data_IF_348854438241
#
_entry.id   IF_348854438241
#
_cell.length_a   1.000
_cell.length_b   1.000
_cell.length_c   1.000
_cell.angle_alpha   90.00
_cell.angle_beta   90.00
_cell.angle_gamma   90.00
#
_symmetry.space_group_name_H-M   'P 1'
#
loop_
_entity.id
_entity.type
_entity.pdbx_description
1 polymer ?
#
# COMPACT_ATOMS: atom_id res chain seq x y z
N UNK A 1 5.97 27.43 20.51
CA UNK A 1 6.57 26.66 21.01
C UNK A 1 6.42 25.43 21.81
N UNK A 2 6.46 24.57 21.31
CA UNK A 2 6.49 23.16 23.36
C UNK A 2 7.28 22.62 23.79
N UNK A 3 6.98 22.78 24.91
CA UNK A 3 8.04 22.46 26.16
C UNK A 3 7.79 21.06 26.49
N UNK A 4 8.37 19.99 25.79
CA UNK A 4 7.78 18.61 26.37
C UNK A 4 9.12 18.25 26.51
N UNK A 5 8.21 17.00 27.82
CA UNK A 5 10.14 16.28 28.27
C UNK A 5 9.82 14.86 27.68
N UNK A 6 9.40 14.42 26.32
CA UNK A 6 9.65 13.86 25.73
C UNK A 6 9.71 13.58 24.08
N UNK A 7 10.85 12.94 23.43
CA UNK A 7 11.05 13.02 22.38
C UNK A 7 9.95 13.09 20.98
N UNK A 8 9.36 13.89 20.22
CA UNK A 8 8.48 13.87 19.48
C UNK A 8 9.23 13.66 18.05
N UNK A 9 8.62 12.88 16.81
CA UNK A 9 9.22 13.35 15.82
C UNK A 9 7.96 13.86 14.40
N UNK A 10 9.32 14.10 13.37
CA UNK A 10 8.59 14.56 12.43
C UNK A 10 8.78 13.63 11.05
N UNK A 11 7.70 13.67 10.38
CA UNK A 11 7.74 12.64 8.71
C UNK A 11 9.06 14.05 8.17
N UNK A 12 9.66 13.71 7.22
CA UNK A 12 10.73 14.62 6.40
C UNK A 12 10.60 12.96 4.97
N UNK A 13 8.91 13.91 4.33
CA UNK A 13 8.36 12.92 2.96
C UNK A 13 9.59 13.13 1.85
N UNK A 14 10.98 13.69 1.83
CA UNK A 14 11.56 13.81 0.74
C UNK A 14 12.51 12.76 0.77
N UNK A 15 13.12 12.33 1.95
CA UNK A 15 13.91 11.02 2.09
C UNK A 15 13.09 9.78 1.49
N UNK A 16 11.61 9.67 1.38
CA UNK A 16 11.03 8.68 0.96
C UNK A 16 10.93 8.68 -0.32
N UNK A 17 10.60 10.00 -1.39
CA UNK A 17 10.41 9.91 -2.36
C UNK A 17 11.41 9.64 -3.43
N UNK A 18 13.07 9.89 -2.61
CA UNK A 18 14.11 9.02 -3.38
C UNK A 18 14.39 7.77 -3.58
N UNK A 19 13.68 7.15 -2.41
CA UNK A 19 14.07 5.96 -2.78
C UNK A 19 12.99 5.02 -3.19
N UNK A 20 11.86 5.77 -3.34
CA UNK A 20 10.54 5.04 -4.30
C UNK A 20 11.21 5.36 -5.87
N UNK A 21 11.73 6.05 -6.44
CA UNK A 21 12.17 5.96 -7.71
C UNK A 21 13.06 4.90 -7.93
N UNK A 22 13.96 4.73 -7.15
CA UNK A 22 15.11 3.93 -7.09
C UNK A 22 14.46 2.05 -7.00
N UNK A 23 13.84 2.14 -6.17
CA UNK A 23 13.30 0.66 -5.76
C UNK A 23 11.73 0.57 -4.91
N UNK A 24 10.92 0.81 -6.23
CA UNK A 24 9.44 0.90 -5.72
C UNK A 24 9.16 -0.06 -4.66
N UNK A 25 9.51 -1.30 -4.65
CA UNK A 25 9.11 -2.55 -3.89
C UNK A 25 9.83 -2.31 -2.75
N UNK A 26 11.27 -2.09 -2.37
CA UNK A 26 11.76 -1.36 -1.31
C UNK A 26 11.31 -0.01 -0.46
N UNK A 27 11.03 0.59 -1.13
CA UNK A 27 10.29 2.00 -0.82
C UNK A 27 9.14 1.49 -0.26
N UNK A 28 8.37 0.93 0.11
CA UNK A 28 7.35 0.98 0.99
C UNK A 28 7.92 -0.07 2.28
N UNK A 29 9.07 -0.56 2.38
CA UNK A 29 9.52 -0.82 3.58
C UNK A 29 10.01 0.19 4.38
N UNK A 30 11.01 1.47 3.07
CA UNK A 30 11.06 2.66 4.37
C UNK A 30 10.45 4.12 4.17
N UNK A 31 9.11 3.64 4.22
CA UNK A 31 8.15 4.69 4.19
C UNK A 31 8.04 5.31 5.70
N UNK A 32 8.82 4.71 6.76
CA UNK A 32 8.88 5.29 8.33
C UNK A 32 10.15 5.81 8.41
N UNK A 33 11.52 5.39 7.56
CA UNK A 33 12.93 6.25 7.61
C UNK A 33 12.74 7.75 8.11
N UNK A 34 11.92 8.61 6.98
CA UNK A 34 11.87 10.02 6.92
C UNK A 34 11.68 10.57 8.57
N UNK A 35 11.09 9.61 9.38
CA UNK A 35 10.91 10.22 10.70
C UNK A 35 12.31 10.80 11.18
N UNK A 36 12.39 11.86 11.74
CA UNK A 36 13.12 12.79 12.19
C UNK A 36 13.15 12.99 14.00
N UNK A 37 13.83 12.84 14.50
CA UNK A 37 13.48 13.84 16.25
C UNK A 37 13.44 15.06 15.50
N UNK A 38 12.06 15.76 16.14
CA UNK A 38 11.79 17.30 16.55
C UNK A 38 12.94 17.77 17.82
N UNK A 39 13.73 18.93 17.27
CA UNK A 39 13.88 19.81 18.21
C UNK A 39 13.00 20.38 19.68
N UNK A 40 13.19 19.36 20.60
CA UNK A 40 12.54 19.23 22.09
C UNK A 40 13.19 20.14 22.54
N UNK A 41 12.68 20.78 23.62
CA UNK A 41 13.17 21.78 24.30
C UNK A 41 12.12 21.58 25.95
N UNK A 42 13.29 21.14 26.69
CA UNK A 42 12.51 21.01 27.92
C UNK A 42 12.10 22.18 28.90
N UNK A 43 11.57 22.46 29.54
CA UNK A 43 11.34 23.89 30.47
C UNK A 43 11.65 23.23 31.94
N UNK A 44 13.16 23.58 32.48
CA UNK A 44 13.56 23.07 33.81
C UNK A 44 12.70 23.91 34.67
N UNK A 45 12.39 23.44 35.94
CA UNK A 45 12.34 23.93 37.14
C UNK A 45 12.81 25.51 37.18
N UNK A 46 12.10 26.44 37.43
CA UNK A 46 12.93 27.27 37.63
C UNK A 46 12.19 29.32 36.56
N UNK A 47 12.78 30.28 37.19
CA UNK A 47 12.22 31.40 36.41
C UNK A 47 12.81 31.50 34.98
N UNK A 48 11.64 31.98 33.63
CA UNK A 48 12.33 31.39 32.70
C UNK A 48 11.95 33.04 31.65
N UNK A 49 12.47 33.71 30.78
CA UNK A 49 12.68 34.43 30.09
C UNK A 49 12.53 34.38 28.36
N UNK A 50 10.60 34.66 28.48
CA UNK A 50 10.22 34.61 27.04
C UNK A 50 10.28 36.56 26.60
N UNK A 51 11.40 36.18 25.04
CA UNK A 51 11.19 37.50 24.44
C UNK A 51 10.63 37.46 22.83
N UNK A 52 10.11 38.15 22.97
CA UNK A 52 9.29 37.90 21.48
C UNK A 52 10.05 39.68 20.46
N UNK A 53 11.14 39.41 20.01
CA UNK A 53 12.03 39.87 18.93
C UNK A 53 11.04 40.05 17.45
N UNK A 54 11.32 41.42 16.81
CA UNK A 54 10.62 41.74 15.99
C UNK A 54 11.30 42.77 14.96
N UNK A 55 11.27 42.42 13.52
CA UNK A 55 11.90 43.51 12.53
C UNK A 55 11.38 44.56 12.05
N UNK A 56 9.94 44.59 12.40
CA UNK A 56 8.98 45.74 12.43
C UNK A 56 9.28 47.37 13.11
N UNK A 57 10.38 48.06 12.62
CA UNK A 57 10.48 49.43 13.07
C UNK A 57 9.80 50.08 13.39
N UNK A 58 9.00 50.04 11.89
CA UNK A 58 7.98 51.17 11.39
C UNK A 58 6.34 51.19 11.29
N UNK A 59 6.27 49.81 11.77
CA UNK A 59 4.62 49.41 12.05
C UNK A 59 4.56 49.06 13.74
N UNK A 60 3.66 49.50 14.33
CA UNK A 60 3.02 48.33 15.83
C UNK A 60 2.23 47.76 15.26
N UNK A 61 2.69 46.17 15.91
CA UNK A 61 2.51 44.97 15.87
C UNK A 61 1.58 45.08 17.39
N UNK A 62 0.50 44.53 17.17
CA UNK A 62 -0.17 43.75 18.37
C UNK A 62 -0.44 42.36 18.66
N UNK A 63 0.09 42.05 19.80
CA UNK A 63 0.64 40.31 19.79
C UNK A 63 -0.22 39.93 20.88
N UNK A 64 -0.66 38.63 21.82
CA UNK A 64 -0.63 38.05 22.58
C UNK A 64 0.18 36.52 22.64
N UNK A 65 0.72 36.84 23.88
CA UNK A 65 1.33 35.52 24.21
C UNK A 65 0.85 34.43 25.22
N UNK A 66 -0.07 33.57 25.10
CA UNK A 66 -0.73 32.21 25.76
C UNK A 66 0.45 30.93 26.14
N UNK A 67 0.50 31.05 27.45
CA UNK A 67 0.83 30.08 27.93
C UNK A 67 0.14 28.89 28.36
N UNK A 68 -0.13 27.64 27.93
CA UNK A 68 -0.84 26.78 28.14
C UNK A 68 0.03 25.29 29.21
N UNK A 69 -0.59 25.05 30.40
CA UNK A 69 0.17 24.09 31.08
C UNK A 69 -0.09 22.58 30.94
N UNK A 70 0.95 21.76 30.35
CA UNK A 70 0.43 20.65 29.89
C UNK A 70 -0.67 20.12 31.05
N UNK A 71 -0.31 20.43 32.06
CA UNK A 71 -1.31 19.50 33.19
C UNK A 71 -2.69 19.64 32.66
N UNK A 72 -3.43 20.02 31.85
CA UNK A 72 -4.38 20.77 31.81
C UNK A 72 -4.86 19.19 30.55
N UNK A 73 -4.33 19.00 29.59
CA UNK A 73 -3.97 17.98 28.90
C UNK A 73 -3.25 16.50 28.65
N UNK A 74 -3.14 15.99 29.97
CA UNK A 74 -2.07 15.06 30.30
C UNK A 74 -2.26 13.51 29.99
N UNK A 75 -3.75 13.62 29.77
CA UNK A 75 -4.05 12.59 28.53
C UNK A 75 -3.94 12.71 27.24
N UNK A 76 -3.89 14.02 26.89
CA UNK A 76 -3.23 14.46 25.23
C UNK A 76 -2.13 13.59 25.00
N UNK A 77 -1.22 14.20 26.12
CA UNK A 77 0.40 14.45 26.43
C UNK A 77 0.54 12.75 26.39
N UNK A 78 0.13 11.74 27.18
CA UNK A 78 0.60 10.34 27.21
C UNK A 78 -0.02 9.86 26.02
N UNK A 79 -1.28 10.14 25.30
CA UNK A 79 -1.46 9.79 24.23
C UNK A 79 -0.54 9.80 23.05
N UNK A 80 -0.07 11.12 23.04
CA UNK A 80 0.95 11.57 22.03
C UNK A 80 2.26 10.72 21.97
N UNK A 81 2.73 10.27 23.42
CA UNK A 81 3.70 9.74 24.14
C UNK A 81 4.15 8.36 23.69
N UNK A 82 2.78 7.37 23.81
CA UNK A 82 2.07 6.48 23.74
C UNK A 82 2.39 5.97 21.72
N UNK A 83 1.67 6.96 21.37
CA UNK A 83 1.25 7.12 19.50
C UNK A 83 2.78 7.06 19.07
N UNK A 84 3.47 7.92 19.52
CA UNK A 84 5.33 7.81 19.33
C UNK A 84 5.71 6.86 19.03
N UNK A 85 5.99 6.38 20.41
CA UNK A 85 6.48 4.99 20.60
C UNK A 85 6.14 3.71 19.96
N UNK A 86 4.53 3.52 19.73
CA UNK A 86 3.92 3.24 18.25
C UNK A 86 4.51 2.91 17.23
N UNK A 87 4.80 4.62 16.67
CA UNK A 87 4.94 4.37 15.36
C UNK A 87 6.77 3.51 15.62
N UNK A 88 7.50 4.06 16.45
CA UNK A 88 9.25 3.88 16.10
C UNK A 88 8.94 2.24 16.16
N UNK A 89 7.85 1.56 16.91
CA UNK A 89 8.14 -0.45 17.25
C UNK A 89 7.58 -0.36 15.58
N UNK A 90 7.10 -0.11 15.04
CA UNK A 90 6.15 -0.40 13.92
C UNK A 90 7.28 0.04 12.75
N UNK A 91 8.13 0.85 13.27
CA UNK A 91 9.48 1.29 12.20
C UNK A 91 10.28 0.33 12.24
N UNK A 92 10.45 -0.28 13.25
CA UNK A 92 11.81 -1.41 13.56
C UNK A 92 11.01 -2.88 12.71
N UNK A 93 9.77 -2.81 13.36
CA UNK A 93 8.91 -4.53 12.87
C UNK A 93 8.74 -4.18 11.25
N UNK A 94 9.13 -2.93 10.63
CA UNK A 94 8.60 -2.95 9.52
C UNK A 94 10.19 -3.38 8.48
N UNK A 95 11.39 -2.75 9.03
CA UNK A 95 12.69 -3.46 8.78
C UNK A 95 13.20 -4.66 8.71
N UNK A 96 12.58 -5.45 10.01
CA UNK A 96 12.81 -7.24 10.30
C UNK A 96 11.84 -7.41 9.01
N UNK A 97 10.74 -6.93 8.93
CA UNK A 97 9.47 -7.78 7.52
C UNK A 97 10.30 -7.82 6.17
N UNK A 98 11.10 -6.16 6.16
CA UNK A 98 11.64 -6.64 5.13
C UNK A 98 12.71 -7.35 4.27
N UNK A 99 13.48 -8.00 6.02
CA UNK A 99 14.74 -8.69 5.14
C UNK A 99 14.04 -10.10 5.35
N UNK A 100 13.11 -10.45 5.74
CA UNK A 100 12.08 -11.73 5.91
C UNK A 100 11.84 -11.97 4.17
N UNK A 101 10.87 -10.85 3.82
CA UNK A 101 10.31 -10.78 2.48
C UNK A 101 11.28 -11.01 1.67
N UNK A 102 12.38 -10.73 1.60
CA UNK A 102 14.09 -10.49 0.82
C UNK A 102 13.97 -11.73 0.52
N UNK A 103 14.19 -12.78 1.71
CA UNK A 103 14.52 -14.28 1.57
C UNK A 103 13.82 -15.03 1.01
N UNK A 104 12.29 -14.64 1.30
CA UNK A 104 11.48 -15.34 0.81
C UNK A 104 11.26 -14.77 -0.93
N UNK A 105 11.08 -14.05 -1.73
CA UNK A 105 11.71 -13.71 -2.76
C UNK A 105 12.67 -14.40 -3.42
N UNK A 106 14.18 -14.25 -2.83
CA UNK A 106 15.28 -15.08 -2.96
C UNK A 106 14.67 -16.46 -3.22
N UNK A 107 13.55 -17.26 -2.16
CA UNK A 107 13.62 -18.46 -2.45
C UNK A 107 12.61 -18.96 -3.51
N UNK A 108 11.53 -17.70 -4.03
CA UNK A 108 10.40 -18.10 -4.93
C UNK A 108 11.66 -17.55 -6.48
N UNK A 109 12.56 -16.85 -6.42
CA UNK A 109 13.16 -17.44 -7.56
C UNK A 109 13.95 -18.64 -7.99
N UNK A 110 14.57 -18.80 -6.80
CA UNK A 110 15.33 -20.42 -6.93
C UNK A 110 13.96 -21.35 -7.16
N UNK A 111 12.69 -21.38 -6.63
CA UNK A 111 12.05 -22.02 -7.24
C UNK A 111 11.62 -22.10 -8.52
N UNK A 112 11.72 -21.02 -8.92
CA UNK A 112 11.27 -20.81 -10.46
C UNK A 112 11.79 -21.39 -11.51
N UNK A 113 13.01 -21.02 -11.17
CA UNK A 113 14.42 -21.22 -12.09
C UNK A 113 14.69 -22.64 -11.89
N UNK A 114 14.23 -23.70 -10.99
CA UNK A 114 14.17 -24.94 -10.98
C UNK A 114 13.00 -25.61 -11.55
N UNK A 115 11.39 -25.00 -11.08
CA UNK A 115 10.44 -25.04 -12.53
C UNK A 115 11.06 -25.46 -13.75
N UNK A 116 11.21 -24.05 -14.17
CA UNK A 116 11.98 -23.59 -15.52
C UNK A 116 12.79 -25.44 -15.99
N UNK A 117 13.59 -25.28 -15.50
CA UNK A 117 14.34 -26.83 -15.97
C UNK A 117 13.62 -27.55 -16.38
N UNK A 118 12.28 -28.49 -15.49
CA UNK A 118 11.48 -29.59 -15.79
C UNK A 118 10.24 -29.21 -16.66
N UNK A 119 10.20 -27.63 -17.49
CA UNK A 119 9.33 -27.41 -18.35
C UNK A 119 9.70 -27.25 -19.85
N UNK A 120 11.02 -28.18 -19.89
CA UNK A 120 11.53 -28.06 -21.55
C UNK A 120 10.11 -28.96 -21.96
N UNK A 121 9.92 -27.88 -22.90
CA UNK A 121 8.40 -28.68 -24.09
C UNK A 121 9.27 -29.38 -24.76
N UNK A 122 9.01 -30.85 -24.79
CA UNK A 122 9.91 -31.76 -26.04
C UNK A 122 10.00 -30.82 -27.20
N UNK A 123 11.25 -30.55 -27.90
CA UNK A 123 11.69 -30.31 -28.82
C UNK A 123 11.12 -31.45 -29.84
N UNK A 124 9.93 -31.57 -30.61
CA UNK A 124 9.94 -32.16 -31.91
C UNK A 124 11.07 -32.12 -32.50
N UNK A 125 11.88 -32.88 -32.79
CA UNK A 125 11.95 -33.87 -34.05
C UNK A 125 13.85 -34.16 -34.16
N UNK A 126 13.85 -35.73 -33.94
CA UNK A 126 14.58 -36.29 -34.81
C UNK A 126 13.97 -37.70 -35.41
N UNK A 127 13.80 -37.53 -36.06
CA UNK A 127 13.40 -38.24 -37.97
C UNK A 127 12.56 -39.88 -37.85
N UNK A 128 11.28 -39.46 -38.45
CA UNK A 128 11.08 -40.43 -39.50
C UNK A 128 10.11 -41.67 -38.93
N UNK A 129 8.97 -41.82 -40.05
CA UNK A 129 8.01 -43.24 -40.40
C UNK A 129 7.03 -43.08 -39.41
N UNK A 130 5.63 -41.99 -40.10
CA UNK A 130 4.33 -42.98 -41.30
C UNK A 130 3.58 -43.71 -40.27
N UNK A 131 2.34 -43.19 -39.56
CA UNK A 131 1.55 -43.35 -40.03
C UNK A 131 0.18 -42.94 -39.29
N UNK A 132 -0.55 -41.78 -39.78
CA UNK A 132 -1.94 -41.36 -39.44
C UNK A 132 -2.91 -42.60 -39.25
N UNK A 133 -3.36 -42.75 -38.10
CA UNK A 133 -4.85 -43.42 -38.15
C UNK A 133 -5.92 -42.40 -38.02
N UNK A 134 -7.25 -43.18 -38.68
CA UNK A 134 -8.37 -41.84 -39.08
C UNK A 134 -9.37 -41.38 -37.34
N UNK A 135 -10.00 -40.63 -37.94
CA UNK A 135 -11.61 -40.82 -37.93
C UNK A 135 -11.90 -39.14 -38.68
N UNK A 136 -12.67 -39.13 -39.53
CA UNK A 136 -14.12 -39.36 -39.94
C UNK A 136 -14.94 -38.31 -39.84
N UNK A 137 -15.58 -37.59 -40.45
CA UNK A 137 -15.87 -37.84 -41.84
C UNK A 137 -16.02 -36.14 -42.84
N UNK A 138 -16.23 -36.52 -43.95
CA UNK A 138 -17.20 -36.02 -45.25
C UNK A 138 -17.04 -34.44 -45.34
N UNK A 139 -16.95 -33.64 -46.39
CA UNK A 139 -16.99 -33.90 -48.02
C UNK A 139 -16.42 -33.00 -48.98
N UNK A 140 -15.52 -33.20 -49.92
CA UNK A 140 -15.20 -32.58 -51.08
C UNK A 140 -16.14 -31.25 -51.62
N UNK A 141 -15.98 -30.40 -52.25
CA UNK A 141 -14.69 -30.21 -53.23
C UNK A 141 -14.73 -28.56 -53.86
N UNK A 142 -13.69 -27.84 -53.75
CA UNK A 142 -12.79 -27.48 -55.19
C UNK A 142 -13.14 -25.76 -55.23
N UNK A 143 -12.22 -25.37 -55.51
CA UNK A 143 -11.83 -24.35 -56.60
C UNK A 143 -11.97 -22.62 -55.92
N UNK A 144 -10.86 -22.01 -55.57
CA UNK A 144 -10.40 -21.16 -56.31
C UNK A 144 -10.78 -20.03 -56.28
N UNK A 145 -9.77 -18.66 -55.60
CA UNK A 145 -9.51 -17.35 -56.23
C UNK A 145 -11.05 -16.10 -56.00
N UNK A 146 -10.88 -14.95 -56.13
CA UNK A 146 -10.98 -14.00 -55.86
C UNK A 146 -12.42 -13.23 -55.16
N UNK A 147 -11.75 -12.34 -54.46
CA UNK A 147 -12.03 -10.67 -54.42
C UNK A 147 -13.44 -10.03 -54.67
N UNK A 148 -14.03 -9.16 -53.30
CA UNK A 148 -15.64 -8.59 -53.75
C UNK A 148 -15.82 -8.73 -52.00
N UNK A 149 -15.89 -7.09 -51.68
CA UNK A 149 -16.99 -6.68 -51.16
C UNK A 149 -17.79 -6.63 -49.69
N UNK A 150 -17.95 -6.46 -48.38
CA UNK A 150 -19.03 -5.78 -47.61
C UNK A 150 -20.57 -5.98 -48.32
N UNK A 151 -21.70 -5.37 -47.30
CA UNK A 151 -21.72 -5.37 -46.09
C UNK A 151 -23.37 -6.16 -45.29
N UNK A 152 -23.38 -5.83 -44.31
CA UNK A 152 -24.63 -6.24 -43.55
C UNK A 152 -25.11 -7.64 -43.03
N UNK A 153 -26.11 -7.53 -41.96
CA UNK A 153 -26.70 -6.35 -40.72
C UNK A 153 -27.52 -7.50 -39.91
N UNK A 154 -27.86 -7.19 -38.77
CA UNK A 154 -28.34 -7.73 -37.58
C UNK A 154 -29.57 -8.85 -37.50
N UNK A 155 -29.52 -8.95 -36.46
CA UNK A 155 -30.97 -10.03 -35.64
C UNK A 155 -30.19 -11.63 -35.10
N UNK A 156 -30.24 -11.71 -33.77
CA UNK A 156 -31.04 -11.37 -32.59
C UNK A 156 -31.59 -12.62 -32.70
N UNK A 157 -31.42 -12.93 -31.54
CA UNK A 157 -33.13 -13.92 -30.31
C UNK A 157 -32.06 -14.03 -29.07
N UNK A 158 -32.60 -14.17 -28.01
CA UNK A 158 -32.61 -14.48 -27.06
C UNK A 158 -32.08 -15.54 -26.29
N UNK A 159 -31.54 -16.06 -25.67
CA UNK A 159 -30.76 -17.54 -24.88
C UNK A 159 -30.00 -16.84 -23.46
N UNK A 160 -31.59 -17.09 -22.66
CA UNK A 160 -31.59 -17.43 -21.39
C UNK A 160 -30.87 -18.63 -20.83
N UNK A 161 -30.09 -18.86 -20.22
CA UNK A 161 -29.58 -19.98 -18.59
C UNK A 161 -27.95 -19.46 -18.34
N UNK A 162 -28.24 -19.05 -16.92
CA UNK A 162 -27.71 -19.99 -16.03
C UNK A 162 -26.48 -20.11 -15.79
N UNK A 163 -26.26 -19.27 -14.77
CA UNK A 163 -25.22 -20.48 -13.27
C UNK A 163 -23.76 -20.49 -13.72
N UNK A 164 -23.08 -19.78 -13.11
CA UNK A 164 -21.35 -19.96 -13.11
C UNK A 164 -20.36 -18.93 -12.62
N UNK A 165 -20.90 -18.38 -11.54
CA UNK A 165 -19.67 -17.33 -10.60
C UNK A 165 -19.87 -17.82 -9.26
N UNK A 166 -18.52 -18.48 -9.88
CA UNK A 166 -17.43 -18.69 -8.12
C UNK A 166 -17.07 -17.84 -7.89
N UNK A 167 -17.63 -17.10 -7.03
CA UNK A 167 -17.68 -16.35 -5.95
C UNK A 167 -16.68 -16.72 -4.87
N UNK A 168 -15.27 -16.47 -5.22
CA UNK A 168 -14.44 -16.86 -3.81
C UNK A 168 -14.86 -15.87 -2.65
N UNK A 169 -14.42 -15.72 -1.41
CA UNK A 169 -14.23 -15.08 -0.23
C UNK A 169 -15.83 -15.00 0.89
N UNK A 170 -15.76 -15.69 1.25
CA UNK A 170 -17.07 -15.41 2.38
C UNK A 170 -16.50 -14.41 3.49
N UNK A 171 -16.69 -13.51 3.59
CA UNK A 171 -16.21 -12.46 4.96
C UNK A 171 -17.83 -12.20 5.88
N UNK A 172 -18.13 -12.65 6.91
CA UNK A 172 -18.76 -12.97 7.60
C UNK A 172 -19.05 -11.56 8.71
N UNK A 173 -19.01 -10.25 8.48
CA UNK A 173 -19.10 -9.12 9.43
C UNK A 173 -20.80 -8.93 9.84
N UNK A 174 -20.11 -9.99 11.12
CA UNK A 174 -21.83 -9.80 11.98
C UNK A 174 -21.59 -8.07 12.88
N UNK A 175 -22.45 -7.40 11.82
CA UNK A 175 -22.27 -5.81 12.66
C UNK A 175 -24.20 -5.96 12.91
N UNK A 176 -24.39 -6.05 14.10
CA UNK A 176 -25.86 -5.54 14.60
C UNK A 176 -25.80 -5.50 16.48
N UNK A 177 -25.95 -4.30 17.15
CA UNK A 177 -26.84 -3.19 16.52
C UNK A 177 -26.77 -2.21 17.89
N UNK A 178 -27.38 -1.35 17.14
CA UNK A 178 -27.99 0.37 17.52
C UNK A 178 -28.72 0.29 18.84
N UNK A 179 -28.64 1.17 19.99
CA UNK A 179 -29.63 2.09 20.40
C UNK A 179 -30.38 1.72 22.03
N UNK A 180 -29.72 2.62 22.44
CA UNK A 180 -30.10 3.34 23.90
C UNK A 180 -30.05 4.60 24.37
N UNK A 181 -30.69 5.25 23.41
CA UNK A 181 -31.02 6.56 23.82
C UNK A 181 -32.48 7.08 24.67
N UNK A 182 -32.56 7.88 25.81
CA UNK A 182 -33.32 7.95 26.68
C UNK A 182 -33.18 8.79 27.60
N UNK A 183 -33.23 10.19 27.23
CA UNK A 183 -33.38 11.32 27.91
C UNK A 183 -33.68 11.28 29.55
N UNK A 184 -33.31 12.48 30.25
CA UNK A 184 -33.97 13.53 31.06
C UNK A 184 -34.66 13.07 32.67
N UNK A 185 -33.70 13.27 33.87
CA UNK A 185 -34.71 14.45 34.43
C UNK A 185 -33.11 14.68 35.05
#
# INVERSE_FOLDING_TARGET
MYFLHFQVYRMDSTVNALAMAKDPEGAFFKRLEGLQPCEVSELKPGTHIFAVYGDNFFKTASYTIEAVCAKSHEDTTQKLKDIEAQILRKRNELRQFESEYRKVDELLKQRDGIHSTFTIVKPSSISASGSNLSNGSSSKISGDDSKGESPGEDGGSDGKDKSGKKKWFNLNLKGSGSGSDKRLI
#
